data_IF_138331170965
#
_entry.id   IF_138331170965
#
_cell.length_a   1.000
_cell.length_b   1.000
_cell.length_c   1.000
_cell.angle_alpha   90.00
_cell.angle_beta   90.00
_cell.angle_gamma   90.00
#
_symmetry.space_group_name_H-M   'P 1'
#
loop_
_entity.id
_entity.type
_entity.pdbx_description
1 polymer ?
#
# COMPACT_ATOMS: atom_id res chain seq x y z
N UNK A 1 8.83 0.39 9.31
CA UNK A 1 9.46 1.13 8.15
C UNK A 1 9.56 2.91 8.25
N UNK A 2 9.73 3.66 7.74
CA UNK A 2 9.63 5.32 7.63
C UNK A 2 8.22 6.09 7.43
N UNK A 3 7.09 4.17 7.27
CA UNK A 3 5.91 5.28 6.47
C UNK A 3 4.32 4.54 6.68
N UNK A 4 4.34 4.25 8.52
CA UNK A 4 3.54 3.38 9.03
C UNK A 4 3.39 2.27 9.54
N UNK A 5 2.04 2.00 9.65
CA UNK A 5 1.91 0.68 10.61
C UNK A 5 1.46 -0.34 9.24
N UNK A 6 1.55 -1.58 9.27
CA UNK A 6 0.70 -2.45 8.29
C UNK A 6 0.00 -3.46 9.17
N UNK A 7 -1.31 -3.50 8.01
CA UNK A 7 -1.91 -4.67 9.01
C UNK A 7 -2.70 -5.47 7.94
N UNK A 8 -2.88 -6.70 8.39
CA UNK A 8 -3.04 -7.83 7.31
C UNK A 8 -4.83 -7.72 7.47
N UNK A 9 -4.77 -7.38 5.81
CA UNK A 9 -6.63 -7.27 5.94
C UNK A 9 -7.25 -8.76 4.98
N UNK A 10 -8.44 -8.51 4.29
CA UNK A 10 -9.12 -9.21 3.03
C UNK A 10 -9.60 -7.99 2.54
N UNK A 11 -9.34 -8.51 0.97
CA UNK A 11 -9.87 -7.49 0.10
C UNK A 11 -10.80 -8.28 -0.74
N UNK A 12 -11.57 -8.06 -1.80
CA UNK A 12 -12.40 -8.89 -2.99
C UNK A 12 -12.35 -10.65 -2.51
N UNK A 13 -12.22 -11.04 -1.09
CA UNK A 13 -11.83 -12.32 -0.65
C UNK A 13 -10.35 -12.72 -0.49
N UNK A 14 -8.97 -11.66 -0.91
CA UNK A 14 -7.95 -12.16 -0.63
C UNK A 14 -7.46 -11.32 0.29
N UNK A 15 -6.53 -12.37 1.17
CA UNK A 15 -5.87 -11.64 2.11
C UNK A 15 -4.35 -10.84 1.52
N UNK A 16 -4.53 -9.57 2.28
CA UNK A 16 -3.65 -8.75 1.79
C UNK A 16 -2.98 -7.63 2.51
N UNK A 17 -2.12 -6.88 2.91
CA UNK A 17 -1.24 -6.59 3.74
C UNK A 17 -1.91 -4.81 3.38
N UNK A 18 -2.31 -3.90 4.50
CA UNK A 18 -2.72 -2.88 4.38
C UNK A 18 -1.36 -1.74 4.85
N UNK A 19 -1.09 -1.00 4.36
CA UNK A 19 -0.38 0.04 4.62
C UNK A 19 -0.69 1.59 5.51
N UNK A 20 -0.95 1.98 6.31
CA UNK A 20 -1.43 3.05 6.69
C UNK A 20 -0.05 4.34 6.34
N UNK A 21 -0.69 5.16 6.02
CA UNK A 21 0.15 6.41 5.11
C UNK A 21 -0.13 7.52 5.90
N UNK A 22 0.60 7.66 6.77
CA UNK A 22 0.82 8.70 7.98
C UNK A 22 1.39 9.81 7.10
N UNK A 23 0.98 10.56 5.91
CA UNK A 23 1.61 11.59 5.67
C UNK A 23 0.63 12.90 6.41
N UNK A 24 1.35 14.26 5.69
CA UNK A 24 0.31 14.85 5.94
C UNK A 24 0.18 15.37 4.46
N UNK A 25 -1.43 15.66 4.33
CA UNK A 25 -2.23 15.38 3.17
C UNK A 25 -2.53 16.86 3.08
N UNK A 26 -2.58 17.64 3.78
CA UNK A 26 -3.00 18.83 3.37
C UNK A 26 -1.86 19.57 2.08
N UNK A 27 -1.09 19.08 1.51
CA UNK A 27 -0.05 19.66 0.75
C UNK A 27 -0.39 19.01 -0.68
N UNK A 28 -1.64 19.89 -1.41
CA UNK A 28 -1.78 19.13 -2.76
C UNK A 28 -0.16 18.66 -3.64
N UNK A 29 0.65 19.21 -3.39
CA UNK A 29 2.00 18.72 -4.32
C UNK A 29 2.03 17.58 -3.72
N UNK A 30 2.23 17.21 -2.46
CA UNK A 30 2.83 15.94 -1.59
C UNK A 30 1.94 15.14 -2.11
N UNK A 31 0.67 14.99 -1.95
CA UNK A 31 -0.14 14.34 -2.44
C UNK A 31 -0.34 14.34 -3.72
N UNK A 32 -0.08 14.97 -4.79
CA UNK A 32 0.14 14.25 -6.11
C UNK A 32 1.01 13.45 -6.60
N UNK A 33 2.41 14.33 -5.95
CA UNK A 33 3.78 12.82 -6.17
C UNK A 33 3.79 11.48 -5.39
N UNK A 34 2.74 11.95 -4.32
CA UNK A 34 3.05 10.37 -4.17
C UNK A 34 1.77 9.66 -4.33
N UNK A 35 0.67 10.16 -4.91
CA UNK A 35 -0.52 9.26 -5.94
C UNK A 35 0.22 9.03 -7.50
N UNK A 36 1.44 9.70 -7.90
CA UNK A 36 2.06 9.17 -8.79
C UNK A 36 2.90 8.78 -8.93
N UNK A 37 3.88 8.42 -7.90
CA UNK A 37 4.92 7.37 -7.76
C UNK A 37 3.97 5.61 -7.39
N UNK A 38 2.94 5.81 -6.62
CA UNK A 38 2.19 4.46 -6.98
C UNK A 38 1.69 4.36 -7.63
N UNK A 39 0.76 5.50 -8.39
CA UNK A 39 0.24 4.95 -10.09
C UNK A 39 1.51 4.27 -11.08
N UNK A 40 2.62 4.63 -10.85
CA UNK A 40 3.67 3.92 -11.74
C UNK A 40 3.59 2.13 -10.81
N UNK A 41 3.73 2.19 -9.32
CA UNK A 41 4.03 1.13 -8.93
C UNK A 41 2.94 -0.20 -9.23
N UNK A 42 1.54 0.28 -9.88
CA UNK A 42 0.67 -0.59 -9.88
C UNK A 42 0.70 -1.12 -10.97
N UNK A 43 1.69 -0.94 -11.85
CA UNK A 43 2.35 -1.57 -13.07
C UNK A 43 2.99 -2.31 -13.22
N UNK A 44 3.86 -2.64 -11.98
CA UNK A 44 4.73 -3.53 -11.49
C UNK A 44 4.27 -4.89 -11.52
N UNK A 45 4.24 -5.99 -11.99
CA UNK A 45 4.35 -7.27 -11.70
C UNK A 45 5.78 -8.12 -11.88
N UNK A 46 5.93 -8.37 -11.10
CA UNK A 46 7.06 -9.04 -11.11
C UNK A 46 7.26 -10.07 -10.13
N UNK A 47 7.81 -11.63 -10.13
CA UNK A 47 8.15 -12.66 -8.87
C UNK A 47 8.56 -12.36 -7.95
N UNK A 48 10.00 -11.24 -7.76
CA UNK A 48 10.54 -10.84 -6.74
C UNK A 48 10.59 -9.20 -5.99
N UNK A 49 8.86 -8.52 -6.58
CA UNK A 49 8.57 -7.93 -6.26
C UNK A 49 7.22 -7.89 -5.79
N UNK A 50 7.06 -6.71 -4.19
CA UNK A 50 5.70 -6.89 -3.85
C UNK A 50 4.58 -6.20 -4.82
N UNK A 51 3.27 -6.96 -5.35
CA UNK A 51 2.97 -6.32 -6.13
C UNK A 51 1.89 -5.06 -5.81
N UNK A 52 1.66 -3.93 -6.06
CA UNK A 52 0.44 -3.06 -5.20
C UNK A 52 -0.77 -3.44 -6.24
N UNK A 53 -1.95 -3.51 -5.10
CA UNK A 53 -3.01 -4.18 -5.31
C UNK A 53 -4.22 -2.91 -5.82
N UNK A 54 -4.18 -1.49 -4.72
CA UNK A 54 -4.67 -0.46 -5.22
C UNK A 54 -4.24 0.57 -3.73
N UNK A 55 -4.62 1.63 -3.95
CA UNK A 55 -4.61 2.82 -3.15
C UNK A 55 -6.25 3.35 -2.31
N UNK A 56 -6.41 3.86 -1.54
CA UNK A 56 -7.55 3.71 -0.77
C UNK A 56 -7.43 5.23 -0.29
N UNK A 57 -7.30 6.45 -1.45
CA UNK A 57 -7.46 7.90 -1.41
C UNK A 57 -8.67 9.02 -0.53
N UNK A 58 -9.44 7.92 -0.68
CA UNK A 58 -10.86 8.23 0.01
C UNK A 58 -11.31 8.29 1.36
N UNK A 59 -10.29 7.52 2.24
CA UNK A 59 -10.08 7.42 3.94
C UNK A 59 -9.03 8.17 4.30
N UNK A 60 -9.11 8.63 5.16
CA UNK A 60 -8.03 9.25 6.23
C UNK A 60 -7.82 8.36 7.37
N UNK A 61 -6.57 7.59 7.47
CA UNK A 61 -5.34 8.22 6.45
C UNK A 61 -5.36 7.20 5.23
N UNK A 62 -4.83 7.94 3.80
CA UNK A 62 -4.68 6.95 2.74
C UNK A 62 -3.80 6.22 3.16
N UNK A 63 -4.63 4.66 2.94
CA UNK A 63 -4.03 3.25 2.64
C UNK A 63 -3.24 2.82 1.14
N UNK A 64 -2.21 1.71 1.52
CA UNK A 64 -1.78 1.14 0.28
C UNK A 64 -1.99 -0.06 0.57
N UNK A 65 -2.68 -0.84 -0.15
CA UNK A 65 -3.34 -2.14 -0.32
C UNK A 65 -2.13 -3.16 -1.37
N UNK A 66 -1.81 -3.93 -0.69
CA UNK A 66 -0.44 -4.85 -1.23
C UNK A 66 -0.97 -6.29 -1.44
N UNK A 67 -0.21 -6.84 -1.89
CA UNK A 67 -0.46 -8.50 -1.33
C UNK A 67 0.28 -8.81 -0.30
N UNK A 68 0.24 -10.06 0.25
CA UNK A 68 0.39 -10.39 1.67
C UNK A 68 1.27 -11.31 1.27
N UNK A 69 2.47 -10.86 1.94
CA UNK A 69 3.61 -11.59 2.19
C UNK A 69 3.72 -12.69 2.97
N UNK A 70 3.78 -13.66 3.51
CA UNK A 70 3.67 -14.91 4.79
C UNK A 70 5.11 -14.35 5.17
N UNK A 71 5.59 -14.68 6.19
CA UNK A 71 6.96 -14.89 6.77
C UNK A 71 7.11 -16.28 6.27
N UNK A 72 8.80 -16.73 6.01
CA UNK A 72 8.96 -17.77 5.92
C UNK A 72 9.05 -18.69 7.32
N UNK A 73 9.02 -18.19 8.35
CA UNK A 73 9.54 -18.18 9.11
C UNK A 73 8.23 -18.57 10.41
N UNK A 74 6.61 -18.32 9.79
CA UNK A 74 5.32 -18.98 10.49
C UNK A 74 5.27 -20.61 10.31
N UNK A 75 6.45 -21.92 10.60
CA UNK A 75 6.09 -22.39 10.85
C UNK A 75 6.91 -22.96 12.40
#
# INVERSE_FOLDING_TARGET
GNFGDVYRGVYNGQVVAVKLCRADWTEVDGRRKFLQGETTALHFAHPNVVRLVGIAVRTHPVMIVMEYVAAIWDY
#
